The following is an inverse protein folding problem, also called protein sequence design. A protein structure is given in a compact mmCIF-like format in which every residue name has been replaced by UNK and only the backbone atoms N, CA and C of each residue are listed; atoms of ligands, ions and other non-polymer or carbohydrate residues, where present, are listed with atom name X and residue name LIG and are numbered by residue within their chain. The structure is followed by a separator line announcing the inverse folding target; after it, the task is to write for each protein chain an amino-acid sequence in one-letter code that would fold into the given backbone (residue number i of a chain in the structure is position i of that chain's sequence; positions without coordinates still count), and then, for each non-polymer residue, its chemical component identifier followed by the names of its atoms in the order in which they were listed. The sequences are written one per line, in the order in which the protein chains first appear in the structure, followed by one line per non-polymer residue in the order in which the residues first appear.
data_IF_873222273257
#
_entry.id   IF_873222273257
#
_cell.length_a   1.000
_cell.length_b   1.000
_cell.length_c   1.000
_cell.angle_alpha   90.00
_cell.angle_beta   90.00
_cell.angle_gamma   90.00
#
_symmetry.space_group_name_H-M   'P 1'
#
loop_
_entity.id
_entity.type
_entity.pdbx_description
1 polymer ?
#
# COMPACT_ATOMS: atom_id res chain seq x y z
N UNK A 1 -12.00 22.70 -6.84
CA UNK A 1 -12.32 22.23 -7.52
C UNK A 1 -12.94 20.80 -7.04
N UNK A 2 -14.48 20.64 -7.75
CA UNK A 2 -14.91 19.75 -7.07
C UNK A 2 -14.51 18.55 -7.62
N UNK A 3 -14.47 17.37 -6.98
CA UNK A 3 -13.73 15.63 -7.14
C UNK A 3 -15.28 14.83 -7.40
N UNK A 4 -15.35 14.61 -8.42
CA UNK A 4 -16.19 13.50 -8.75
C UNK A 4 -16.08 12.60 -8.49
N UNK A 5 -17.23 11.63 -7.70
CA UNK A 5 -17.05 10.48 -7.16
C UNK A 5 -17.97 9.15 -8.36
N UNK A 6 -17.22 8.31 -9.09
CA UNK A 6 -17.96 7.19 -10.27
C UNK A 6 -18.33 6.14 -9.83
N UNK A 7 -19.49 5.28 -9.31
CA UNK A 7 -19.58 4.17 -8.72
C UNK A 7 -19.47 3.70 -10.17
N UNK A 8 -18.21 2.27 -9.82
CA UNK A 8 -18.43 1.62 -10.81
C UNK A 8 -18.65 0.00 -10.96
N UNK A 9 -19.47 -0.37 -11.47
CA UNK A 9 -19.45 -1.85 -11.19
C UNK A 9 -18.60 -3.13 -11.84
N UNK A 10 -17.68 -3.10 -11.14
CA UNK A 10 -15.92 -4.21 -11.74
C UNK A 10 -16.74 -5.26 -12.71
N UNK A 11 -17.94 -5.74 -12.74
CA UNK A 11 -18.41 -6.87 -13.52
C UNK A 11 -18.96 -6.41 -14.76
N UNK A 12 -19.72 -5.44 -14.62
CA UNK A 12 -20.45 -4.76 -15.66
C UNK A 12 -19.92 -3.30 -15.80
N UNK A 13 -18.88 -2.60 -16.57
CA UNK A 13 -18.06 -1.63 -16.56
C UNK A 13 -18.65 -0.84 -17.04
N UNK A 14 -19.07 0.45 -16.69
CA UNK A 14 -19.79 1.77 -17.85
C UNK A 14 -19.02 2.32 -18.52
N UNK A 15 -18.89 2.23 -19.94
CA UNK A 15 -17.72 2.50 -20.49
C UNK A 15 -18.12 4.37 -20.87
N UNK A 16 -19.04 4.64 -20.40
CA UNK A 16 -19.06 6.57 -20.62
C UNK A 16 -18.21 7.01 -19.27
N UNK A 17 -18.77 6.50 -18.39
CA UNK A 17 -17.86 6.97 -17.16
C UNK A 17 -16.09 6.95 -17.27
N UNK A 18 -15.91 5.69 -17.77
CA UNK A 18 -14.34 4.95 -18.41
C UNK A 18 -13.90 5.86 -19.23
N UNK A 19 -14.56 6.14 -19.99
CA UNK A 19 -14.10 7.05 -21.34
C UNK A 19 -13.71 8.58 -20.70
N UNK A 20 -14.50 8.83 -20.19
CA UNK A 20 -14.40 10.06 -18.65
C UNK A 20 -13.09 9.82 -18.27
N UNK A 21 -12.72 8.76 -17.55
CA UNK A 21 -11.61 8.57 -16.90
C UNK A 21 -10.39 8.54 -17.55
N UNK A 22 -10.62 7.50 -18.90
CA UNK A 22 -9.46 8.00 -19.40
C UNK A 22 -8.99 9.11 -20.54
N UNK A 23 -9.73 9.81 -20.74
CA UNK A 23 -9.98 11.35 -20.84
C UNK A 23 -9.08 12.01 -20.11
N UNK A 24 -9.32 12.30 -19.18
CA UNK A 24 -8.51 12.41 -17.95
C UNK A 24 -7.17 12.26 -17.40
N UNK A 25 -6.87 10.77 -17.82
CA UNK A 25 -5.76 10.62 -17.66
C UNK A 25 -4.89 11.27 -18.99
N UNK A 26 -5.23 10.56 -20.49
CA UNK A 26 -4.53 11.46 -21.48
C UNK A 26 -4.27 13.02 -21.68
N UNK A 27 -5.14 14.23 -20.70
CA UNK A 27 -4.58 15.23 -20.67
C UNK A 27 -3.97 15.34 -19.22
N UNK A 28 -3.50 14.66 -18.54
CA UNK A 28 -2.28 14.17 -17.99
C UNK A 28 -3.07 15.01 -16.59
N UNK A 29 -4.09 14.97 -16.23
CA UNK A 29 -4.77 15.01 -14.98
C UNK A 29 -4.81 13.58 -14.17
N UNK A 30 -5.43 13.54 -13.05
CA UNK A 30 -5.39 12.78 -12.10
C UNK A 30 -6.58 11.98 -12.05
N UNK A 31 -6.52 10.48 -11.64
CA UNK A 31 -7.70 9.79 -11.09
C UNK A 31 -7.32 9.01 -10.30
N UNK A 32 -8.32 8.74 -9.64
CA UNK A 32 -7.88 7.59 -8.21
C UNK A 32 -9.16 6.30 -8.88
N UNK A 33 -8.46 5.36 -8.49
CA UNK A 33 -8.72 3.81 -8.63
C UNK A 33 -8.54 3.04 -8.25
N UNK A 34 -9.56 1.65 -8.08
CA UNK A 34 -8.96 0.57 -7.39
C UNK A 34 -8.66 -0.42 -7.89
N UNK A 35 -7.93 -1.34 -6.96
CA UNK A 35 -6.55 -2.08 -7.25
C UNK A 35 -7.39 -3.31 -6.68
N UNK A 36 -6.65 -4.48 -6.37
CA UNK A 36 -6.56 -5.17 -5.82
C UNK A 36 -6.14 -5.41 -4.34
N UNK A 37 -5.41 -4.53 -4.33
CA UNK A 37 -4.85 -4.16 -3.19
C UNK A 37 -4.97 -2.94 -2.38
N UNK A 38 -4.94 -2.11 -2.99
CA UNK A 38 -5.11 -0.42 -2.23
C UNK A 38 -6.01 0.70 -3.74
N UNK A 39 -6.54 1.44 -3.06
CA UNK A 39 -6.76 2.35 -4.12
C UNK A 39 -5.27 3.30 -4.98
N UNK A 40 -4.84 3.23 -5.81
CA UNK A 40 -4.18 3.94 -6.88
C UNK A 40 -4.50 5.15 -7.05
N UNK A 41 -3.41 6.23 -6.87
CA UNK A 41 -3.57 7.79 -7.61
C UNK A 41 -3.25 7.89 -8.60
N UNK A 42 -3.76 7.57 -10.02
CA UNK A 42 -3.13 7.60 -11.16
C UNK A 42 -3.11 8.68 -12.00
N UNK A 43 -2.00 8.77 -12.70
CA UNK A 43 -1.40 9.56 -13.84
C UNK A 43 -0.76 9.14 -15.16
N UNK A 44 -0.38 9.58 -16.09
CA UNK A 44 0.47 9.11 -17.59
C UNK A 44 2.01 9.25 -16.86
N UNK A 45 2.26 8.01 -16.83
CA UNK A 45 3.70 7.77 -16.26
C UNK A 45 4.76 8.68 -17.08
N UNK A 46 3.92 8.56 -18.71
CA UNK A 46 5.55 9.34 -19.63
C UNK A 46 5.40 10.88 -19.16
N UNK A 47 4.66 11.69 -18.70
CA UNK A 47 4.28 12.72 -18.87
C UNK A 47 4.98 13.16 -17.27
N UNK A 48 6.35 14.24 -17.59
CA UNK A 48 6.79 14.41 -16.14
C UNK A 48 5.82 15.40 -15.52
N UNK A 49 4.94 16.37 -16.12
CA UNK A 49 4.39 17.45 -15.20
C UNK A 49 2.92 16.42 -14.59
N UNK A 50 2.52 15.89 -15.40
CA UNK A 50 1.10 14.62 -14.42
C UNK A 50 1.74 13.92 -13.08
N UNK A 51 3.40 13.39 -13.22
CA UNK A 51 3.88 12.88 -12.13
C UNK A 51 4.34 14.05 -11.15
N UNK A 52 4.18 15.32 -11.38
CA UNK A 52 4.41 16.14 -9.88
C UNK A 52 2.88 16.26 -9.84
N UNK A 53 2.09 16.40 -10.64
CA UNK A 53 0.55 16.39 -9.72
C UNK A 53 0.24 15.66 -8.99
N UNK A 54 0.68 14.33 -8.92
CA UNK A 54 0.18 13.21 -7.94
C UNK A 54 1.47 14.12 -6.46
N UNK A 55 2.44 13.98 -6.43
CA UNK A 55 3.20 14.73 -5.34
C UNK A 55 2.41 15.62 -4.65
N UNK A 56 2.11 16.80 -5.90
CA UNK A 56 1.27 17.99 -5.38
C UNK A 56 0.17 17.46 -4.21
N UNK A 57 -0.95 17.40 -5.25
CA UNK A 57 -2.10 16.14 -4.51
C UNK A 57 -2.06 15.86 -3.12
N UNK A 58 -0.80 14.68 -3.11
CA UNK A 58 -0.22 13.71 -1.60
C UNK A 58 0.21 14.91 -0.87
N UNK A 59 0.85 15.89 -0.67
CA UNK A 59 2.18 16.14 -0.21
C UNK A 59 2.76 15.42 0.14
N UNK A 60 3.30 14.61 -1.42
CA UNK A 60 4.64 13.79 -1.14
C UNK A 60 5.98 14.03 -1.77
N UNK A 61 6.97 13.70 -0.86
CA UNK A 61 8.40 14.24 -1.24
C UNK A 61 8.61 13.77 -2.23
N UNK A 62 9.15 14.41 -3.77
CA UNK A 62 9.45 13.94 -4.86
C UNK A 62 10.82 13.00 -5.23
N UNK A 63 11.18 12.90 -4.01
CA UNK A 63 12.26 11.73 -4.27
C UNK A 63 11.72 10.40 -4.10
N UNK A 64 10.45 10.07 -3.40
CA UNK A 64 9.93 8.78 -3.23
C UNK A 64 9.47 8.51 -4.42
N UNK A 65 9.69 7.24 -5.54
CA UNK A 65 9.52 7.12 -6.68
C UNK A 65 7.50 6.13 -6.47
N UNK A 66 7.50 6.55 -7.82
CA UNK A 66 6.22 6.03 -8.27
C UNK A 66 6.69 4.56 -8.91
N UNK A 67 5.18 3.58 -8.58
CA UNK A 67 4.89 2.33 -9.38
C UNK A 67 3.92 2.90 -10.54
N UNK A 68 5.02 2.03 -12.04
CA UNK A 68 4.11 2.22 -13.26
C UNK A 68 3.58 1.19 -13.46
N UNK A 69 2.01 1.16 -13.56
CA UNK A 69 0.76 0.28 -13.54
C UNK A 69 0.58 -0.23 -14.97
N UNK A 70 1.05 -1.37 -16.17
CA UNK A 70 0.76 -1.78 -17.02
C UNK A 70 -0.35 -2.16 -17.02
N UNK A 71 -0.94 -3.18 -18.67
CA UNK A 71 -1.92 -4.25 -18.94
C UNK A 71 -1.22 -5.44 -19.54
N UNK A 72 -0.04 -5.56 -19.92
CA UNK A 72 0.79 -5.86 -20.78
C UNK A 72 1.45 -6.20 -20.08
N UNK A 73 2.73 -7.56 -20.60
CA UNK A 73 3.98 -7.38 -20.22
C UNK A 73 4.97 -6.85 -21.36
N UNK A 74 4.07 -6.09 -22.91
CA UNK A 74 5.30 -5.59 -23.80
C UNK A 74 5.07 -4.38 -23.24
N UNK A 75 4.38 -4.21 -22.58
CA UNK A 75 4.98 -2.69 -21.75
C UNK A 75 5.53 -2.31 -20.64
N UNK A 76 5.76 -3.15 -20.10
CA UNK A 76 7.09 -3.67 -19.47
C UNK A 76 8.46 -3.47 -20.54
N UNK A 77 8.49 -4.24 -21.70
CA UNK A 77 9.48 -4.13 -22.29
C UNK A 77 9.64 -2.81 -22.80
N UNK A 78 8.83 -2.04 -23.39
CA UNK A 78 8.91 -0.65 -23.77
C UNK A 78 9.80 0.39 -23.13
N UNK A 79 9.41 0.27 -21.54
CA UNK A 79 9.89 1.30 -20.66
C UNK A 79 11.11 0.52 -19.98
N UNK A 80 11.60 -0.81 -20.10
CA UNK A 80 12.65 -1.36 -20.04
C UNK A 80 13.84 -0.99 -20.34
N UNK A 81 15.67 -0.81 -20.02
CA UNK A 81 16.31 -0.95 -20.64
C UNK A 81 16.83 -2.44 -20.99
N UNK A 82 16.73 -3.14 -20.19
CA UNK A 82 16.26 -4.56 -20.80
C UNK A 82 15.59 -5.47 -19.74
N UNK A 83 15.60 -6.24 -19.79
CA UNK A 83 14.36 -7.47 -19.13
C UNK A 83 15.00 -8.38 -18.81
N UNK A 84 15.22 -8.50 -17.09
CA UNK A 84 16.03 -9.64 -16.87
C UNK A 84 15.13 -11.17 -17.11
N UNK A 85 15.84 -12.34 -17.10
CA UNK A 85 14.81 -13.72 -17.41
C UNK A 85 14.18 -13.41 -15.99
N UNK A 86 14.51 -13.23 -15.08
CA UNK A 86 13.93 -12.96 -13.70
C UNK A 86 12.28 -12.60 -13.88
N UNK A 87 12.22 -11.26 -14.65
CA UNK A 87 11.24 -11.22 -15.00
C UNK A 87 10.14 -11.36 -15.51
N UNK A 88 9.93 -11.97 -16.66
CA UNK A 88 9.71 -12.83 -17.78
C UNK A 88 8.79 -13.96 -16.63
N UNK A 89 9.81 -14.68 -15.86
CA UNK A 89 9.16 -15.93 -14.71
C UNK A 89 8.22 -15.31 -13.91
N UNK A 90 8.75 -14.32 -13.04
CA UNK A 90 7.78 -13.76 -12.41
C UNK A 90 6.34 -13.12 -12.65
N UNK A 91 6.41 -12.46 -13.91
CA UNK A 91 5.33 -11.92 -14.59
C UNK A 91 4.06 -12.95 -14.70
N UNK A 92 4.94 -14.25 -15.68
CA UNK A 92 3.78 -15.43 -15.94
C UNK A 92 3.50 -16.29 -14.67
N UNK A 93 4.13 -15.89 -13.60
CA UNK A 93 3.47 -16.63 -12.60
C UNK A 93 2.44 -15.95 -11.40
N UNK A 94 2.72 -14.57 -11.65
CA UNK A 94 2.15 -13.56 -10.57
C UNK A 94 1.77 -12.44 -11.35
N UNK A 95 1.65 -12.52 -12.50
CA UNK A 95 0.77 -10.94 -13.30
C UNK A 95 -0.32 -11.66 -14.31
N UNK A 96 -1.25 -10.77 -14.04
CA UNK A 96 -2.09 -9.23 -13.25
C UNK A 96 -2.11 -10.27 -11.50
N UNK A 97 -1.33 -9.23 -10.81
CA UNK A 97 -1.29 -9.23 -9.49
C UNK A 97 -0.53 -8.61 -8.67
N UNK A 98 -0.48 -8.77 -7.47
CA UNK A 98 0.04 -7.68 -6.14
C UNK A 98 1.67 -8.16 -6.15
N UNK A 99 2.18 -8.09 -7.26
CA UNK A 99 3.60 -8.12 -7.24
C UNK A 99 4.29 -6.91 -8.54
N UNK A 100 5.05 -5.82 -7.86
CA UNK A 100 5.91 -5.00 -8.49
C UNK A 100 6.97 -5.57 -8.52
N UNK A 101 7.79 -5.35 -9.90
CA UNK A 101 9.44 -5.62 -9.95
C UNK A 101 10.03 -4.54 -10.14
N UNK A 102 11.22 -4.05 -9.71
CA UNK A 102 12.01 -2.84 -10.08
C UNK A 102 12.94 -3.61 -11.14
N UNK A 103 13.24 -2.76 -12.22
CA UNK A 103 13.94 -2.92 -13.65
C UNK A 103 14.65 -1.77 -13.93
N UNK A 104 16.05 -1.77 -14.49
CA UNK A 104 16.86 -0.81 -15.18
C UNK A 104 15.87 -0.07 -16.20
N UNK A 105 15.16 1.40 -15.84
CA UNK A 105 14.74 2.33 -17.19
C UNK A 105 15.74 2.62 -18.41
N UNK A 106 14.43 2.73 -19.16
CA UNK A 106 14.95 3.25 -20.75
C UNK A 106 14.77 4.91 -20.64
N UNK A 107 14.92 6.00 -21.20
CA UNK A 107 14.69 7.10 -21.74
C UNK A 107 13.71 7.81 -21.74
N UNK A 108 12.64 6.79 -21.87
CA UNK A 108 10.80 6.89 -22.19
C UNK A 108 10.63 7.40 -20.93
N UNK A 109 10.38 6.69 -19.55
CA UNK A 109 10.59 7.12 -18.35
C UNK A 109 11.27 8.31 -17.50
N UNK A 110 10.31 9.20 -17.31
CA UNK A 110 11.16 10.61 -16.66
C UNK A 110 11.31 10.47 -15.78
N UNK A 111 11.96 11.01 -15.10
CA UNK A 111 12.98 10.71 -13.66
C UNK A 111 11.73 11.34 -12.97
N UNK A 112 10.80 12.46 -12.90
CA UNK A 112 9.82 12.41 -12.34
C UNK A 112 9.36 11.69 -11.58
N UNK A 113 8.61 10.51 -12.58
CA UNK A 113 8.14 8.98 -12.28
C UNK A 113 8.83 8.58 -11.20
N UNK A 114 10.18 8.22 -11.67
CA UNK A 114 11.09 7.50 -10.93
C UNK A 114 12.01 8.22 -9.74
N UNK A 115 11.51 9.60 -9.50
CA UNK A 115 12.14 10.00 -8.00
C UNK A 115 13.81 10.25 -8.24
N UNK A 116 14.08 10.52 -9.51
CA UNK A 116 15.12 10.46 -9.70
C UNK A 116 16.25 9.70 -9.57
N UNK A 117 15.64 7.96 -10.05
CA UNK A 117 16.50 6.76 -10.57
C UNK A 117 15.97 6.59 -11.56
N UNK A 118 17.66 5.77 -11.60
CA UNK A 118 17.77 5.00 -12.93
C UNK A 118 17.12 3.76 -13.40
N UNK A 119 16.24 3.27 -12.18
CA UNK A 119 15.27 2.14 -12.13
C UNK A 119 13.67 2.11 -12.11
N UNK A 120 12.86 1.63 -12.40
CA UNK A 120 12.02 1.86 -12.97
C UNK A 120 10.52 1.07 -12.03
N UNK A 121 9.62 1.12 -11.14
CA UNK A 121 8.91 0.24 -10.31
C UNK A 121 7.69 -0.28 -11.54
N UNK A 122 7.74 -1.49 -11.25
CA UNK A 122 6.57 -1.71 -12.54
C UNK A 122 5.75 -3.04 -12.01
N UNK A 123 4.51 -2.45 -12.29
CA UNK A 123 3.29 -3.90 -11.58
C UNK A 123 2.08 -3.67 -13.09
N UNK A 124 1.43 -4.89 -12.51
CA UNK A 124 0.12 -5.09 -13.18
C UNK A 124 -1.11 -5.96 -12.53
N UNK A 125 -1.60 -5.07 -12.39
CA UNK A 125 -2.89 -4.93 -11.01
C UNK A 125 -3.90 -6.17 -11.58
N UNK A 126 -3.99 -6.86 -11.11
CA UNK A 126 -5.30 -7.46 -10.97
C UNK A 126 -6.48 -7.07 -10.94
N UNK A 127 -7.27 -6.30 -11.17
CA UNK A 127 -8.35 -5.74 -10.92
C UNK A 127 -9.11 -4.82 -12.09
N UNK A 128 -10.19 -5.46 -12.46
CA UNK A 128 -10.88 -5.07 -14.31
C UNK A 128 -10.80 -3.57 -14.60
N UNK A 129 -11.13 -2.70 -13.47
CA UNK A 129 -11.40 -1.05 -13.52
C UNK A 129 -9.89 -0.65 -13.48
N UNK A 130 -8.80 -1.00 -13.15
CA UNK A 130 -7.20 -0.96 -12.99
C UNK A 130 -7.17 -1.10 -14.79
N UNK A 131 -7.20 -2.47 -15.30
CA UNK A 131 -7.02 -2.75 -16.68
C UNK A 131 -7.52 -1.83 -17.37
N UNK A 132 -8.74 -1.78 -17.33
CA UNK A 132 -9.50 -1.05 -17.98
C UNK A 132 -9.26 0.35 -18.58
N UNK A 133 -8.86 0.74 -16.72
CA UNK A 133 -8.47 2.53 -17.54
C UNK A 133 -6.73 2.76 -18.20
N UNK A 134 -5.73 1.64 -17.83
CA UNK A 134 -4.74 1.49 -18.53
C UNK A 134 -4.94 1.13 -19.81
N UNK A 135 -5.55 0.42 -20.29
CA UNK A 135 -6.01 -0.30 -22.01
C UNK A 135 -6.85 1.06 -22.64
N UNK A 136 -7.73 1.91 -21.49
CA UNK A 136 -8.64 2.77 -22.28
C UNK A 136 -8.00 3.80 -22.77
N UNK A 137 -7.24 4.20 -21.74
CA UNK A 137 -6.22 5.43 -22.14
C UNK A 137 -5.47 5.59 -22.82
N UNK A 138 -4.72 4.60 -23.21
CA UNK A 138 -3.67 3.95 -23.79
C UNK A 138 -2.02 4.44 -23.20
N UNK A 139 -2.08 4.78 -22.24
CA UNK A 139 -1.11 5.15 -21.07
C UNK A 139 -0.51 4.47 -20.19
N UNK A 140 0.44 4.10 -20.10
CA UNK A 140 0.86 3.51 -18.88
C UNK A 140 0.37 4.78 -17.72
N UNK A 141 0.43 3.80 -16.02
CA UNK A 141 -0.43 4.66 -15.51
C UNK A 141 0.88 5.06 -14.03
N UNK A 142 1.35 6.08 -13.87
CA UNK A 142 1.73 6.04 -12.45
C UNK A 142 0.63 5.90 -11.30
N UNK A 143 0.84 5.46 -10.23
CA UNK A 143 0.25 5.50 -9.31
C UNK A 143 0.47 4.87 -7.86
N UNK A 144 0.88 5.78 -6.93
CA UNK A 144 1.21 5.45 -5.78
C UNK A 144 -0.57 5.19 -4.93
N UNK A 145 -0.40 4.78 -3.79
CA UNK A 145 -1.76 5.08 -3.14
C UNK A 145 -2.62 6.48 -3.10
N UNK A 146 -3.89 6.50 -2.99
CA UNK A 146 -4.47 7.20 -3.22
C UNK A 146 -4.55 8.00 -1.87
N UNK A 147 -3.82 7.76 -0.95
CA UNK A 147 -4.18 8.71 0.37
C UNK A 147 -3.12 10.13 0.16
N UNK A 148 -2.99 10.86 1.47
CA UNK A 148 -2.55 12.11 1.94
C UNK A 148 -1.01 11.70 2.07
N UNK A 149 0.05 12.50 2.24
CA UNK A 149 1.13 11.27 2.04
C UNK A 149 1.01 10.90 3.91
N UNK A 150 1.94 9.60 4.45
CA UNK A 150 2.00 8.91 5.94
C UNK A 150 0.41 8.96 6.34
N UNK A 151 -0.46 9.30 5.66
CA UNK A 151 -2.06 8.19 6.44
C UNK A 151 -1.95 7.02 5.77
N UNK A 152 -2.75 6.09 6.84
CA UNK A 152 -3.33 4.44 6.22
C UNK A 152 -3.41 4.43 4.83
N UNK A 153 -3.06 3.50 3.81
CA UNK A 153 -3.64 3.45 2.19
C UNK A 153 -5.02 3.02 2.45
N UNK A 154 -5.92 3.74 1.24
CA UNK A 154 -7.74 3.97 0.99
C UNK A 154 -7.95 2.37 0.52
N UNK A 155 -8.79 2.13 1.05
CA UNK A 155 -9.19 0.37 0.85
C UNK A 155 -10.52 0.83 0.08
N UNK A 156 -11.26 1.98 0.74
CA UNK A 156 -12.53 2.30 -0.22
C UNK A 156 -12.45 3.44 -0.74
N UNK A 157 -13.33 3.93 -1.40
CA UNK A 157 -13.23 5.47 -2.20
C UNK A 157 -13.43 6.24 -1.37
N UNK A 158 -14.46 5.85 -0.21
CA UNK A 158 -14.94 7.09 0.77
C UNK A 158 -13.75 7.40 1.57
N UNK A 159 -12.56 6.76 1.82
CA UNK A 159 -11.21 6.89 2.15
C UNK A 159 -10.56 8.03 1.29
N UNK A 160 -10.57 7.59 0.02
CA UNK A 160 -9.91 8.99 -1.03
C UNK A 160 -10.46 9.90 -1.23
N UNK A 161 -11.71 9.97 -0.81
CA UNK A 161 -12.29 10.88 -0.81
C UNK A 161 -12.25 11.98 0.33
N UNK A 162 -12.13 11.27 1.71
CA UNK A 162 -11.77 12.38 2.63
C UNK A 162 -10.10 12.88 2.61
N UNK A 163 -9.27 12.19 1.82
CA UNK A 163 -8.08 12.38 1.85
C UNK A 163 -7.79 13.68 0.11
N UNK A 164 -8.82 12.92 -0.73
CA UNK A 164 -8.46 13.69 -2.32
C UNK A 164 -9.37 14.48 -2.62
N UNK A 165 -10.60 14.86 -1.84
CA UNK A 165 -11.76 15.91 -2.59
C UNK A 165 -11.28 17.33 -2.22
N UNK A 166 -11.79 17.94 -3.57
CA UNK A 166 -10.92 19.00 -4.26
C UNK A 166 -9.78 19.42 -4.55
N UNK A 167 -8.73 17.97 -4.73
CA UNK A 167 -7.44 17.76 -5.13
C UNK A 167 -7.26 17.22 -6.32
N UNK A 168 -8.42 16.20 -6.53
CA UNK A 168 -8.28 15.61 -7.92
C UNK A 168 -9.83 15.67 -8.76
N UNK A 169 -9.51 15.67 -10.12
CA UNK A 169 -10.65 15.33 -10.30
C UNK A 169 -12.11 14.35 -10.76
N UNK A 170 -11.06 13.31 -10.26
CA UNK A 170 -12.38 12.28 -10.25
C UNK A 170 -11.73 10.59 -9.32
N UNK A 171 -12.61 10.07 -8.65
CA UNK A 171 -12.95 9.04 -8.00
C UNK A 171 -13.29 7.78 -8.45
N UNK A 172 -13.04 6.66 -9.14
CA UNK A 172 -13.50 5.78 -9.48
C UNK A 172 -13.68 4.53 -8.43
N UNK A 173 -15.30 4.73 -8.05
CA UNK A 173 -15.65 3.71 -6.93
C UNK A 173 -15.67 2.38 -7.13
N UNK A 174 -14.84 1.45 -7.38
CA UNK A 174 -15.32 -0.32 -7.78
C UNK A 174 -15.58 -0.89 -6.04
N UNK A 175 -16.06 -0.47 -4.90
CA UNK A 175 -16.01 -1.05 -3.94
C UNK A 175 -14.64 -1.19 -3.39
N UNK A 176 -15.10 -1.89 -2.26
CA UNK A 176 -13.73 -2.01 -0.76
C UNK A 176 -12.99 -3.16 -1.80
N UNK A 177 -11.14 -3.27 -1.43
CA UNK A 177 -10.27 -3.68 -1.84
C UNK A 177 -10.30 -4.95 -1.35
N UNK A 178 -9.28 -6.27 -2.26
CA UNK A 178 -9.98 -7.65 -1.48
C UNK A 178 -8.68 -8.18 -0.68
N UNK A 179 -7.32 -7.49 -0.55
CA UNK A 179 -6.15 -7.36 -0.20
C UNK A 179 -6.18 -6.42 0.81
N UNK A 180 -5.81 -5.50 0.75
CA UNK A 180 -5.74 -4.46 2.00
C UNK A 180 -4.06 -4.05 2.37
N UNK A 181 -3.73 -4.51 1.96
CA UNK A 181 -2.01 -3.98 2.08
C UNK A 181 -1.48 -4.05 0.58
N UNK A 182 -0.14 -3.16 0.12
CA UNK A 182 0.18 -3.02 -0.81
C UNK A 182 0.56 -4.20 -1.31
N UNK A 183 1.17 -4.21 -2.57
CA UNK A 183 2.03 -5.32 -3.14
C UNK A 183 3.06 -5.24 -2.70
N UNK A 184 3.90 -6.70 -2.97
CA UNK A 184 5.14 -7.15 -2.63
C UNK A 184 6.28 -6.32 -3.77
N UNK A 185 7.17 -5.51 -3.52
CA UNK A 185 8.48 -5.01 -4.24
C UNK A 185 9.65 -5.94 -4.36
N UNK A 186 10.35 -6.47 -5.74
CA UNK A 186 10.98 -7.05 -5.93
C UNK A 186 12.06 -6.34 -6.42
N UNK A 187 12.94 -6.02 -6.32
CA UNK A 187 14.19 -5.43 -6.98
C UNK A 187 15.42 -6.25 -8.12
N UNK A 188 15.07 -6.54 -9.25
CA UNK A 188 15.62 -7.27 -10.24
C UNK A 188 16.89 -6.26 -11.06
N UNK A 189 17.13 -5.32 -10.55
CA UNK A 189 18.66 -4.76 -11.25
C UNK A 189 19.71 -4.71 -10.87
N UNK A 190 19.68 -5.40 -9.87
CA UNK A 190 21.03 -6.57 -9.10
C UNK A 190 20.95 -7.40 -10.11
N UNK A 191 22.26 -8.53 -9.54
CA UNK A 191 22.44 -9.44 -9.73
C UNK A 191 21.54 -10.63 -9.41
N UNK A 192 21.52 -10.35 -7.45
CA UNK A 192 20.55 -11.09 -6.89
C UNK A 192 19.09 -10.90 -6.05
N UNK A 193 17.79 -11.32 -7.01
CA UNK A 193 16.43 -10.24 -6.54
C UNK A 193 16.62 -10.49 -4.89
N UNK A 194 15.83 -8.88 -4.80
CA UNK A 194 15.85 -8.40 -3.42
C UNK A 194 14.77 -7.98 -3.34
N UNK A 195 14.09 -8.42 -2.20
CA UNK A 195 12.75 -8.06 -1.63
C UNK A 195 13.01 -6.76 -0.81
N UNK A 196 12.32 -5.54 -1.38
CA UNK A 196 12.29 -3.66 -0.52
C UNK A 196 11.26 -3.70 -0.14
N UNK A 197 10.00 -4.17 -0.28
CA UNK A 197 9.08 -4.23 0.37
C UNK A 197 7.87 -5.78 0.06
N UNK A 198 7.66 -6.69 1.65
CA UNK A 198 6.87 -7.23 1.59
C UNK A 198 5.64 -7.49 1.58
N UNK A 199 5.07 -8.46 0.74
CA UNK A 199 3.63 -7.85 0.58
C UNK A 199 3.00 -9.34 0.27
N UNK A 200 1.49 -9.64 -0.24
CA UNK A 200 1.06 -10.96 -0.42
C UNK A 200 1.76 -11.37 -1.28
N UNK A 201 2.76 -11.46 -2.03
CA UNK A 201 3.86 -12.39 -2.66
C UNK A 201 5.09 -12.79 -1.33
N UNK A 202 5.49 -13.61 -1.00
CA UNK A 202 6.05 -14.00 -0.09
C UNK A 202 7.36 -14.24 -0.66
N UNK A 203 8.58 -14.11 0.03
CA UNK A 203 10.05 -14.89 -0.34
C UNK A 203 9.77 -15.88 -0.77
N UNK A 204 9.54 -16.86 -0.48
CA UNK A 204 9.58 -18.22 -0.54
C UNK A 204 8.87 -18.64 -1.94
N UNK A 205 7.65 -18.14 -2.31
CA UNK A 205 7.09 -17.51 -3.45
C UNK A 205 7.80 -17.29 -4.77
N UNK A 206 8.52 -16.26 -4.17
CA UNK A 206 9.38 -15.95 -5.59
C UNK A 206 10.70 -16.70 -5.90
N UNK A 207 10.86 -17.16 -4.30
CA UNK A 207 12.33 -18.34 -5.00
C UNK A 207 12.05 -19.41 -5.45
N UNK A 208 11.04 -20.17 -5.07
CA UNK A 208 10.27 -21.46 -5.75
C UNK A 208 9.87 -21.10 -6.93
N UNK A 209 9.62 -19.83 -7.63
CA UNK A 209 9.46 -19.73 -9.39
C UNK A 209 10.74 -19.55 -9.78
N UNK A 210 11.51 -18.53 -9.09
CA UNK A 210 12.90 -18.09 -9.79
C UNK A 210 13.77 -19.57 -9.38
N UNK A 211 13.92 -21.13 -8.89
CA UNK A 211 14.81 -21.29 -8.68
C UNK A 211 16.36 -20.97 -8.18
N UNK A 212 15.96 -19.66 -7.31
CA UNK A 212 17.65 -19.35 -7.05
C UNK A 212 16.71 -18.38 -5.70
N UNK A 213 18.02 -18.23 -4.76
CA UNK A 213 17.60 -17.23 -3.83
C UNK A 213 17.35 -15.91 -3.55
N UNK A 214 16.48 -15.17 -3.18
CA UNK A 214 15.77 -14.29 -3.16
C UNK A 214 15.92 -13.27 -2.00
N UNK A 215 16.73 -12.78 -1.46
CA UNK A 215 17.06 -11.67 -0.41
C UNK A 215 16.33 -10.55 -0.01
N UNK A 216 16.34 -10.33 1.29
CA UNK A 216 15.15 -9.05 2.10
C UNK A 216 16.27 -7.96 2.18
N UNK A 217 15.74 -6.66 1.83
CA UNK A 217 16.75 -5.68 2.16
C UNK A 217 16.74 -5.62 3.99
N UNK A 218 17.64 -5.45 4.64
CA UNK A 218 17.29 -5.06 6.42
C UNK A 218 17.17 -4.07 6.33
N UNK A 219 16.66 -2.90 5.46
CA UNK A 219 16.29 -2.00 6.09
C UNK A 219 14.51 -2.33 6.06
N UNK A 220 13.87 -3.13 5.79
CA UNK A 220 12.26 -3.75 6.41
C UNK A 220 12.54 -3.94 7.70
N UNK A 221 13.52 -4.34 8.31
CA UNK A 221 13.44 -4.40 9.50
C UNK A 221 13.98 -3.77 10.65
N UNK A 222 15.20 -2.98 10.22
CA UNK A 222 15.80 -1.80 10.82
C UNK A 222 14.80 -0.37 10.73
N UNK A 223 15.04 -0.04 11.60
CA UNK A 223 14.49 1.22 11.79
C UNK A 223 15.36 2.50 11.40
N UNK A 224 16.50 2.29 10.82
CA UNK A 224 18.03 3.39 10.65
C UNK A 224 18.70 2.40 9.21
N UNK A 225 17.77 3.30 8.29
CA UNK A 225 18.42 3.36 6.92
C UNK A 225 18.98 4.52 6.55
N UNK A 226 20.09 5.05 6.42
CA UNK A 226 20.74 6.35 5.46
C UNK A 226 20.61 5.67 4.17
N UNK A 227 20.08 4.72 3.28
CA UNK A 227 19.87 4.49 2.11
C UNK A 227 18.98 5.59 1.42
N UNK A 228 19.52 5.84 -0.17
CA UNK A 228 18.23 6.19 -0.54
C UNK A 228 16.93 5.27 -1.02
N UNK A 229 15.61 5.67 -0.84
CA UNK A 229 14.88 4.88 -0.78
C UNK A 229 15.05 4.48 -2.28
N UNK A 230 14.97 3.16 -2.40
CA UNK A 230 14.58 2.46 -4.19
C UNK A 230 13.64 1.86 -4.10
N UNK A 231 12.41 2.50 -3.16
CA UNK A 231 10.77 2.00 -3.23
C UNK A 231 10.17 2.41 -2.68
N UNK A 232 8.98 3.06 -2.90
CA UNK A 232 7.89 3.49 -1.92
C UNK A 232 7.98 2.77 -0.25
N UNK A 233 7.36 3.86 0.82
CA UNK A 233 7.62 3.40 2.32
C UNK A 233 8.77 2.92 2.55
N UNK A 234 9.81 3.00 2.36
CA UNK A 234 11.44 2.40 2.87
C UNK A 234 11.23 4.02 3.80
N UNK A 235 11.56 4.87 4.08
CA UNK A 235 12.45 5.93 4.39
C UNK A 235 11.34 6.79 5.19
N UNK A 236 10.46 7.30 4.81
CA UNK A 236 9.26 8.15 5.98
C UNK A 236 8.35 7.07 7.07
N UNK A 237 7.56 7.82 7.91
CA UNK A 237 6.83 7.69 9.06
C UNK A 237 5.31 7.15 7.55
N UNK A 238 5.02 6.31 7.76
CA UNK A 238 4.08 5.27 6.61
C UNK A 238 2.92 4.89 7.21
N UNK A 239 1.33 5.08 6.99
CA UNK A 239 0.33 4.07 7.54
C UNK A 239 0.11 4.88 8.95
N UNK A 240 0.18 5.93 9.44
CA UNK A 240 0.13 6.72 10.97
C UNK A 240 -1.62 7.07 10.96
N UNK A 241 -1.90 6.38 11.91
CA UNK A 241 -3.02 7.28 12.49
C UNK A 241 -2.39 8.71 12.85
N UNK A 242 -3.41 9.55 13.77
CA UNK A 242 -3.26 10.40 14.35
C UNK A 242 -2.75 10.29 15.68
N UNK A 243 -3.32 9.39 16.24
CA UNK A 243 -2.97 8.69 17.78
C UNK A 243 -1.45 8.00 17.32
N UNK A 244 -0.89 8.33 18.76
CA UNK A 244 0.01 6.86 19.10
C UNK A 244 -0.19 5.92 19.27
N UNK A 245 0.67 5.23 18.37
CA UNK A 245 0.25 3.49 18.08
C UNK A 245 1.52 2.90 18.80
N UNK A 246 1.11 1.89 19.66
CA UNK A 246 2.13 1.22 19.84
C UNK A 246 1.77 -0.70 19.96
N UNK A 247 2.59 -1.16 20.01
CA UNK A 247 2.52 -2.21 19.97
C UNK A 247 3.24 -3.42 21.15
N UNK A 248 2.00 -4.38 21.41
CA UNK A 248 2.50 -5.09 23.08
C UNK A 248 2.98 -6.52 22.16
N UNK A 249 4.07 -6.72 22.34
CA UNK A 249 4.61 -8.26 21.66
C UNK A 249 5.00 -9.29 23.00
N UNK A 250 4.45 -10.38 22.83
CA UNK A 250 4.95 -11.87 23.84
C UNK A 250 3.63 -13.01 23.45
N UNK A 251 3.33 -13.42 25.10
CA UNK A 251 2.55 -14.61 25.10
C UNK A 251 1.44 -13.82 25.27
N UNK A 252 0.14 -14.74 24.23
CA UNK A 252 -1.29 -13.44 24.79
C UNK A 252 -1.99 -12.79 26.12
N UNK A 253 -1.60 -13.97 26.95
CA UNK A 253 -2.65 -13.91 28.71
C UNK A 253 -1.28 -12.07 28.86
N UNK A 254 -0.61 -11.83 28.90
CA UNK A 254 0.48 -10.90 28.94
C UNK A 254 0.35 -10.47 28.34
N UNK A 255 0.23 -10.18 26.77
CA UNK A 255 -0.13 -8.97 25.97
C UNK A 255 -1.62 -8.52 26.43
N UNK A 256 -2.67 -9.36 26.86
CA UNK A 256 -3.88 -8.65 27.33
C UNK A 256 -3.78 -8.01 28.50
N UNK A 257 -3.21 -8.57 29.36
CA UNK A 257 -3.02 -7.91 30.80
C UNK A 257 -2.36 -6.51 30.81
N UNK A 258 -0.95 -6.45 30.44
CA UNK A 258 -0.07 -5.51 29.84
C UNK A 258 -1.07 -4.52 29.01
N UNK A 259 -1.91 -4.53 28.04
CA UNK A 259 -2.80 -3.65 27.26
C UNK A 259 -3.95 -2.96 28.17
N UNK A 260 -4.29 -3.77 28.66
CA UNK A 260 -5.19 -3.14 30.19
C UNK A 260 -4.42 -2.28 31.16
N UNK A 261 -3.39 -2.98 31.31
CA UNK A 261 -3.06 -1.77 32.46
C UNK A 261 -2.19 -0.29 31.61
N UNK A 262 -2.05 -0.77 30.62
CA UNK A 262 -1.62 0.57 29.64
C UNK A 262 -2.89 1.33 29.49
N UNK A 263 -4.02 0.83 29.07
CA UNK A 263 -5.23 1.42 28.96
C UNK A 263 -5.88 2.26 30.28
N UNK A 264 -5.89 1.27 31.27
CA UNK A 264 -6.38 2.02 32.55
C UNK A 264 -5.35 3.10 32.49
N UNK A 265 -4.27 3.35 32.60
CA UNK A 265 -3.06 4.26 32.79
C UNK A 265 -3.58 5.83 32.11
N UNK A 266 -4.15 5.19 31.35
CA UNK A 266 -4.32 6.15 29.89
C UNK A 266 -5.89 6.96 29.93
N UNK A 267 -6.48 6.37 30.57
CA UNK A 267 -8.05 6.69 30.99
C UNK A 267 -8.19 7.62 32.18
N UNK A 268 -7.02 7.07 33.53
CA UNK A 268 -6.85 7.55 34.64
C UNK A 268 -6.42 9.08 34.17
N UNK A 269 -5.81 9.54 33.05
CA UNK A 269 -5.61 11.03 32.49
C UNK A 269 -6.73 11.53 31.80
N UNK A 270 -7.83 10.99 31.69
CA UNK A 270 -8.79 11.71 30.46
C UNK A 270 -8.64 11.22 29.37
N UNK A 271 -7.80 10.51 28.74
CA UNK A 271 -7.47 10.01 27.75
C UNK A 271 -8.37 9.12 27.09
N UNK A 272 -8.94 8.91 25.92
CA UNK A 272 -9.49 8.12 24.87
C UNK A 272 -8.52 7.03 24.56
N UNK A 273 -9.01 5.51 24.36
CA UNK A 273 -8.31 4.89 24.12
C UNK A 273 -8.97 3.73 23.16
N UNK A 274 -8.11 3.58 22.33
CA UNK A 274 -8.02 2.24 20.97
C UNK A 274 -7.29 1.03 21.68
N UNK A 275 -8.08 -0.09 21.03
CA UNK A 275 -7.46 -1.70 20.92
C UNK A 275 -7.87 -1.95 19.61
N UNK A 276 -6.46 -2.69 19.00
CA UNK A 276 -6.61 -3.28 18.40
C UNK A 276 -6.43 -5.34 18.48
N UNK A 277 -7.75 -5.66 18.90
CA UNK A 277 -7.39 -7.19 18.95
C UNK A 277 -8.02 -8.03 18.10
N UNK A 278 -7.80 -9.44 18.25
CA UNK A 278 -8.44 -10.66 17.19
C UNK A 278 -9.69 -11.44 18.16
N UNK A 279 -10.06 -11.67 16.95
CA UNK A 279 -11.66 -12.16 17.36
C UNK A 279 -11.82 -13.17 19.23
N UNK A 280 -10.11 -13.43 19.52
CA UNK A 280 -10.29 -13.98 20.09
C UNK A 280 -10.16 -13.76 21.81
N UNK A 281 -9.78 -12.44 21.18
CA UNK A 281 -8.98 -11.74 22.50
C UNK A 281 -9.90 -10.06 22.61
N UNK A 282 -11.02 -10.17 21.66
CA UNK A 282 -11.90 -8.71 21.97
C UNK A 282 -12.50 -8.58 22.75
N UNK A 283 -13.00 -9.66 23.42
CA UNK A 283 -13.35 -9.32 24.67
C UNK A 283 -13.05 -9.33 26.04
N UNK A 284 -11.45 -9.47 25.83
CA UNK A 284 -10.77 -9.19 26.78
C UNK A 284 -10.19 -7.90 27.09
N UNK A 285 -10.31 -6.74 26.70
CA UNK A 285 -9.79 -6.00 26.91
C UNK A 285 -10.59 -4.66 26.94
N UNK A 286 -10.79 -3.53 28.12
CA UNK A 286 -11.51 -2.68 28.41
C UNK A 286 -11.36 -1.40 28.43
N UNK A 287 -10.56 -0.85 27.09
CA UNK A 287 -10.90 0.04 26.00
C UNK A 287 -12.45 1.27 25.42
N UNK A 288 -12.10 2.02 25.52
CA UNK A 288 -12.96 2.99 24.92
C UNK A 288 -13.44 2.51 23.65
N UNK A 289 -12.89 1.76 22.54
CA UNK A 289 -13.09 1.39 21.64
C UNK A 289 -11.71 0.27 21.27
N UNK A 290 -12.64 -0.84 21.28
CA UNK A 290 -11.88 -2.40 20.97
C UNK A 290 -12.30 -2.76 19.43
N UNK A 291 -11.40 -2.93 18.78
CA UNK A 291 -12.24 -2.99 17.15
C UNK A 291 -11.29 -4.39 17.11
N UNK A 292 -11.96 -5.82 16.40
CA UNK A 292 -11.65 -7.06 16.05
C UNK A 292 -10.71 -6.81 14.67
N UNK A 293 -9.17 -6.92 14.69
CA UNK A 293 -8.80 -7.20 12.51
C UNK A 293 -9.32 -8.57 11.66
N UNK A 294 -10.17 -9.28 12.85
CA UNK A 294 -9.94 -10.99 11.99
C UNK A 294 -9.56 -11.85 13.46
N UNK A 295 -10.12 -13.42 13.12
CA UNK A 295 -9.32 -14.63 13.54
C UNK A 295 -7.91 -14.07 13.25
N UNK A 296 -7.12 -14.33 14.72
CA UNK A 296 -5.89 -14.99 14.67
C UNK A 296 -5.22 -15.14 13.40
N UNK A 297 -5.42 -16.38 13.20
CA UNK A 297 -5.20 -17.87 12.16
C UNK A 297 -5.30 -16.95 10.57
N UNK A 298 -6.33 -16.25 10.79
CA UNK A 298 -7.37 -15.43 9.21
C UNK A 298 -6.35 -13.89 8.60
N UNK A 299 -5.14 -14.92 8.20
CA UNK A 299 -4.15 -13.22 7.65
C UNK A 299 -4.43 -12.81 6.96
N UNK A 300 -5.75 -13.29 5.65
CA UNK A 300 -6.08 -12.39 4.67
C UNK A 300 -7.00 -11.19 5.43
N UNK A 301 -8.12 -11.53 5.97
CA UNK A 301 -9.08 -11.14 6.87
C UNK A 301 -7.60 -9.72 7.93
N UNK A 302 -6.81 -10.12 8.60
CA UNK A 302 -5.83 -9.48 9.40
C UNK A 302 -5.63 -7.86 7.95
N UNK A 303 -4.83 -8.44 7.19
CA UNK A 303 -4.28 -7.55 5.97
C UNK A 303 -5.57 -6.95 5.66
N UNK A 304 -6.45 -7.20 4.73
CA UNK A 304 -7.77 -6.60 4.79
C UNK A 304 -7.89 -5.40 5.36
N UNK A 305 -8.20 -5.56 7.05
CA UNK A 305 -8.93 -4.95 7.89
C UNK A 305 -8.10 -3.70 8.42
N UNK A 306 -6.37 -3.93 8.12
CA UNK A 306 -5.67 -3.09 9.09
C UNK A 306 -5.55 -1.55 8.73
N UNK A 307 -6.11 -0.93 7.33
CA UNK A 307 -5.90 0.45 7.54
C UNK A 307 -7.79 1.11 7.46
N UNK A 308 -8.14 -0.11 7.38
CA UNK A 308 -9.67 0.34 7.72
C UNK A 308 -9.91 0.83 9.15
N UNK A 309 -9.48 -0.20 10.06
CA UNK A 309 -9.48 0.09 11.62
C UNK A 309 -8.40 1.31 11.86
N UNK A 310 -7.12 1.27 11.50
CA UNK A 310 -6.53 2.62 11.62
C UNK A 310 -6.90 4.17 11.65
N UNK A 311 -7.79 4.05 10.05
CA UNK A 311 -8.67 5.16 9.54
C UNK A 311 -10.06 5.28 10.89
N UNK A 312 -10.78 4.54 11.36
CA UNK A 312 -12.22 4.24 12.27
C UNK A 312 -11.62 5.11 13.59
N UNK A 313 -10.28 4.66 14.11
CA UNK A 313 -9.92 5.05 14.95
C UNK A 313 -9.32 6.61 15.17
N UNK A 314 -9.36 7.46 14.21
CA UNK A 314 -8.92 8.52 13.34
C UNK A 314 -10.53 9.03 13.67
N UNK A 315 -12.07 8.93 13.07
CA UNK A 315 -12.79 9.30 13.13
C UNK A 315 -13.42 9.02 14.50
N UNK A 316 -12.99 8.37 15.66
CA UNK A 316 -13.48 7.83 16.69
C UNK A 316 -12.79 8.98 17.40
N UNK A 317 -11.19 9.76 17.25
CA UNK A 317 -10.45 10.56 17.45
C UNK A 317 -10.51 10.63 19.20
N UNK A 318 -9.38 8.81 19.24
CA UNK A 318 -8.88 8.23 20.44
C UNK A 318 -7.40 8.79 20.18
N UNK A 319 -6.86 9.05 22.12
CA UNK A 319 -5.39 9.61 21.96
C UNK A 319 -4.39 8.92 22.17
N UNK A 320 -4.62 7.53 21.61
CA UNK A 320 -4.18 6.63 22.00
C UNK A 320 -4.52 4.85 21.88
N UNK A 321 -3.47 4.30 21.18
CA UNK A 321 -3.72 3.13 20.26
C UNK A 321 -2.98 2.01 20.70
N UNK A 322 -3.59 0.99 20.82
CA UNK A 322 -2.77 -0.39 21.50
C UNK A 322 -3.06 -1.24 20.64
N UNK A 323 -1.77 -2.27 20.12
CA UNK A 323 -2.13 -3.28 19.56
C UNK A 323 -1.65 -4.56 19.66
N UNK A 324 -2.00 -5.75 19.42
CA UNK A 324 -1.55 -7.24 19.39
C UNK A 324 -0.29 -7.11 18.25
N UNK A 325 0.30 -7.81 18.54
CA UNK A 325 1.49 -8.33 17.33
C UNK A 325 0.64 -9.56 16.89
N UNK A 326 0.86 -9.39 15.02
CA UNK A 326 0.80 -10.59 14.31
C UNK A 326 1.63 -11.22 13.63
N UNK A 327 2.53 -11.68 14.39
CA UNK A 327 3.56 -12.65 13.88
C UNK A 327 3.39 -13.94 13.45
N UNK A 328 2.46 -14.36 12.07
CA UNK A 328 2.02 -15.54 11.44
C UNK A 328 3.13 -15.78 10.26
N UNK A 329 3.16 -17.11 10.07
CA UNK A 329 3.95 -17.51 8.75
C UNK A 329 3.70 -16.99 7.51
N UNK A 330 3.03 -16.88 7.04
CA UNK A 330 2.56 -16.69 5.34
C UNK A 330 2.75 -14.95 4.88
N UNK A 331 2.10 -14.02 5.37
CA UNK A 331 1.71 -12.76 4.90
C UNK A 331 1.86 -11.79 6.25
N UNK A 332 2.10 -11.98 7.71
CA UNK A 332 2.66 -12.17 8.55
C UNK A 332 3.66 -10.59 9.03
N UNK A 333 4.71 -11.13 7.96
CA UNK A 333 6.08 -10.51 7.87
C UNK A 333 5.51 -9.03 7.32
N UNK A 334 4.84 -9.27 6.14
CA UNK A 334 4.29 -7.93 5.30
C UNK A 334 3.37 -6.98 6.24
N UNK A 335 1.93 -7.80 7.06
CA UNK A 335 1.27 -6.93 7.96
C UNK A 335 2.15 -6.23 9.20
N UNK A 336 3.30 -7.05 9.40
CA UNK A 336 4.17 -6.00 10.63
C UNK A 336 4.48 -5.40 10.12
N UNK A 337 5.11 -5.29 9.38
CA UNK A 337 5.99 -4.06 8.72
C UNK A 337 5.22 -3.12 8.43
N UNK A 338 4.12 -3.50 7.78
CA UNK A 338 3.12 -1.72 7.98
C UNK A 338 2.50 -1.50 9.48
N UNK A 339 2.50 -2.10 10.43
CA UNK A 339 1.76 -2.10 11.48
C UNK A 339 2.92 -1.67 12.15
N UNK A 340 3.84 -2.15 12.37
CA UNK A 340 5.48 -1.43 13.05
C UNK A 340 6.16 -0.30 12.07
N UNK A 341 5.81 0.44 11.06
CA UNK A 341 5.57 1.83 10.32
C UNK A 341 4.93 2.31 11.00
N UNK A 342 3.55 2.53 11.19
CA UNK A 342 2.60 2.89 11.59
C UNK A 342 2.51 3.36 12.90
N UNK A 343 2.90 2.23 13.76
CA UNK A 343 3.61 2.82 15.19
C UNK A 343 4.70 3.09 15.27
N UNK A 344 5.78 3.53 14.43
CA UNK A 344 6.98 4.27 14.39
C UNK A 344 8.18 3.58 15.18
N UNK A 345 7.85 2.22 15.19
CA UNK A 345 8.67 1.32 15.78
C UNK A 345 8.63 1.05 17.21
N UNK A 346 7.19 1.80 17.56
CA UNK A 346 7.17 1.54 19.21
C UNK A 346 6.70 -0.04 19.41
N UNK A 347 7.56 -1.04 20.27
CA UNK A 347 7.13 -2.37 20.67
C UNK A 347 7.41 -2.24 22.26
N UNK A 348 6.94 -2.71 22.59
CA UNK A 348 6.57 -3.51 24.07
C UNK A 348 6.63 -4.85 24.41
N UNK A 349 7.74 -5.29 24.59
CA UNK A 349 7.90 -6.49 25.03
C UNK A 349 7.38 -7.12 25.98
N UNK A 350 6.99 -8.55 26.15
CA UNK A 350 6.08 -9.11 27.43
C UNK A 350 6.41 -10.58 27.96
#
# INVERSE_FOLDING_TARGET
MQTKVVKIDSANIDDAAMKEACDLIRAGELVAFPTETVYGLGADALHPEASKKIYAAKGRPSDNPLIVHISKFEDLVSIAREVPSQAKKLADAFWPGPLTMIVWKNDRVPYETTGGMDTVAIRMPKHPVALRLIEGSGCLIAAPSANTSGKPSPTEASHVALDMDGRIPMILDGGPVGIGIESTIVDLSEETPMILRPGYITQEMLQEVLGEKVCMDPGIIASDSTRKPKAPGMKYKHYAPKADLVLVEGETDKVVARINELVREKQQLGQKVGVIATDETLLRYEADHVVSIGAREDEDAIARHLYKILREFDDWNVDAIYSESFATPRIGQAIMNRLLKAAGHQVIPV
#
